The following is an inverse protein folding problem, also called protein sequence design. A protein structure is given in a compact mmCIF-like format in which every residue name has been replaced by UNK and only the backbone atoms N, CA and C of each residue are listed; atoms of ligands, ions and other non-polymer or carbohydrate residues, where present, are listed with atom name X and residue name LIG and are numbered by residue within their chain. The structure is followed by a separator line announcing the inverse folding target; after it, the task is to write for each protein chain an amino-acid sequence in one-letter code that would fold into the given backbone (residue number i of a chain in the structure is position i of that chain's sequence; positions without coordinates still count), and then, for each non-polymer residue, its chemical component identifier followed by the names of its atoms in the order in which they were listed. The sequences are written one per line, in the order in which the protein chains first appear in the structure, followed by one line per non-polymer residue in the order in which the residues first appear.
data_IF_602900661791
#
_entry.id   IF_602900661791
#
_cell.length_a   1.000
_cell.length_b   1.000
_cell.length_c   1.000
_cell.angle_alpha   90.00
_cell.angle_beta   90.00
_cell.angle_gamma   90.00
#
_symmetry.space_group_name_H-M   'P 1'
#
loop_
_entity.id
_entity.type
_entity.pdbx_description
1 polymer ?
#
# COMPACT_ATOMS: atom_id res chain seq x y z
N UNK A 1 -73.47 39.66 10.27
CA UNK A 1 -72.02 40.18 9.41
C UNK A 1 -70.89 38.76 9.85
N UNK A 2 -69.74 38.88 8.96
CA UNK A 2 -68.73 38.00 8.98
C UNK A 2 -69.43 36.07 8.75
N UNK A 3 -69.66 36.22 7.17
CA UNK A 3 -68.63 35.73 6.58
C UNK A 3 -68.21 33.64 7.39
N UNK A 4 -69.34 33.10 7.08
CA UNK A 4 -69.40 31.05 7.28
C UNK A 4 -69.26 30.52 5.77
N UNK A 5 -69.48 31.52 4.72
CA UNK A 5 -68.68 31.27 3.43
C UNK A 5 -67.51 31.29 2.48
N UNK A 6 -66.52 31.65 3.51
CA UNK A 6 -65.17 31.53 3.10
C UNK A 6 -64.39 29.97 3.44
N UNK A 7 -64.91 29.64 4.66
CA UNK A 7 -64.03 27.94 4.38
C UNK A 7 -64.50 27.44 3.60
N UNK A 8 -65.73 27.04 2.71
CA UNK A 8 -66.05 25.99 2.07
C UNK A 8 -65.46 25.91 0.47
N UNK A 9 -64.91 27.33 0.15
CA UNK A 9 -64.74 27.79 -1.14
C UNK A 9 -63.21 27.38 -1.17
N UNK A 10 -61.98 27.76 -0.03
CA UNK A 10 -60.60 26.76 -0.09
C UNK A 10 -60.73 25.48 0.12
N UNK A 11 -61.82 24.58 0.96
CA UNK A 11 -61.61 23.34 0.58
C UNK A 11 -61.27 22.59 -0.89
N UNK A 12 -62.31 23.87 -1.86
CA UNK A 12 -62.76 22.54 -2.99
C UNK A 12 -61.63 22.86 -3.80
N UNK A 13 -60.39 24.37 -3.24
CA UNK A 13 -59.32 24.07 -4.59
C UNK A 13 -57.90 23.53 -3.93
N UNK A 14 -58.46 22.93 -2.87
CA UNK A 14 -57.16 22.26 -2.32
C UNK A 14 -57.10 20.54 -2.96
N UNK A 15 -58.27 20.07 -3.76
CA UNK A 15 -58.97 18.92 -4.49
C UNK A 15 -58.18 19.00 -5.62
N UNK A 16 -57.54 19.80 -6.11
CA UNK A 16 -57.63 20.29 -7.65
C UNK A 16 -56.80 19.85 -8.24
N UNK A 17 -55.74 19.62 -7.01
CA UNK A 17 -53.88 19.65 -7.86
C UNK A 17 -53.83 17.89 -7.03
N UNK A 18 -54.61 16.68 -7.48
CA UNK A 18 -53.84 15.20 -7.22
C UNK A 18 -53.15 15.06 -8.39
N UNK A 19 -51.91 14.96 -8.31
CA UNK A 19 -51.40 14.19 -9.33
C UNK A 19 -51.15 12.93 -10.05
N UNK A 20 -52.06 12.55 -10.83
CA UNK A 20 -52.18 11.76 -11.94
C UNK A 20 -50.76 10.43 -12.07
N UNK A 21 -50.64 10.22 -11.21
CA UNK A 21 -49.81 8.99 -11.21
C UNK A 21 -50.01 7.81 -11.71
N UNK A 22 -49.81 8.02 -13.45
CA UNK A 22 -50.24 7.16 -14.36
C UNK A 22 -49.78 6.03 -14.12
N UNK A 23 -49.78 4.31 -14.34
CA UNK A 23 -48.78 3.41 -14.20
C UNK A 23 -48.42 3.34 -15.60
N UNK A 24 -47.27 2.78 -15.73
CA UNK A 24 -46.52 2.74 -16.79
C UNK A 24 -46.41 0.91 -16.62
N UNK A 25 -46.52 0.29 -18.01
CA UNK A 25 -47.05 -0.99 -17.92
C UNK A 25 -45.48 -1.65 -18.75
N UNK A 26 -44.99 -2.74 -17.84
CA UNK A 26 -43.74 -2.80 -18.81
C UNK A 26 -43.61 -4.72 -18.94
N UNK A 27 -44.11 -4.60 -20.72
CA UNK A 27 -43.94 -6.28 -20.27
C UNK A 27 -42.79 -6.88 -21.32
N UNK A 28 -42.47 -7.63 -20.54
CA UNK A 28 -41.56 -8.61 -21.24
C UNK A 28 -41.41 -9.41 -21.76
N UNK A 29 -41.12 -9.84 -22.94
CA UNK A 29 -41.21 -11.05 -23.88
C UNK A 29 -40.13 -12.71 -23.25
N UNK A 30 -41.11 -13.66 -22.86
CA UNK A 30 -40.05 -14.73 -22.35
C UNK A 30 -39.19 -15.42 -23.37
N UNK A 31 -39.55 -14.83 -24.34
CA UNK A 31 -38.90 -15.81 -26.21
C UNK A 31 -38.37 -14.76 -27.12
N UNK A 32 -37.24 -15.54 -27.90
CA UNK A 32 -36.78 -14.71 -29.10
C UNK A 32 -35.72 -13.79 -28.67
N UNK A 33 -35.15 -14.25 -27.21
CA UNK A 33 -33.84 -13.30 -27.17
C UNK A 33 -32.51 -13.73 -27.88
N UNK A 34 -30.95 -13.22 -27.34
CA UNK A 34 -29.80 -13.72 -27.73
C UNK A 34 -29.15 -14.13 -26.85
N UNK A 35 -28.03 -15.11 -26.76
CA UNK A 35 -27.53 -15.72 -25.70
C UNK A 35 -27.05 -14.09 -25.33
N UNK A 36 -26.80 -13.97 -24.13
CA UNK A 36 -25.87 -13.13 -23.04
C UNK A 36 -24.24 -13.09 -23.32
N UNK A 37 -23.28 -12.52 -23.64
CA UNK A 37 -21.67 -12.98 -24.12
C UNK A 37 -21.67 -13.30 -22.87
N UNK A 38 -20.48 -14.64 -22.71
CA UNK A 38 -20.16 -14.92 -21.06
C UNK A 38 -18.97 -13.42 -20.98
N UNK A 39 -18.89 -12.97 -21.90
CA UNK A 39 -17.12 -12.24 -21.22
C UNK A 39 -18.07 -10.39 -20.82
N UNK A 40 -19.75 -10.27 -20.70
CA UNK A 40 -20.11 -9.37 -20.59
C UNK A 40 -19.81 -8.40 -19.37
N UNK A 41 -18.96 -9.46 -18.55
CA UNK A 41 -18.22 -8.67 -17.27
C UNK A 41 -17.05 -9.37 -16.77
N UNK A 42 -16.03 -8.16 -16.62
CA UNK A 42 -14.78 -8.40 -16.41
C UNK A 42 -13.94 -7.14 -15.52
N UNK A 43 -12.84 -7.29 -15.54
CA UNK A 43 -11.99 -6.16 -14.70
C UNK A 43 -11.11 -5.66 -15.75
N UNK A 44 -11.22 -4.25 -15.81
CA UNK A 44 -9.90 -3.27 -15.74
C UNK A 44 -9.11 -3.15 -14.61
N UNK A 45 -7.85 -3.42 -15.13
CA UNK A 45 -6.70 -3.34 -14.12
C UNK A 45 -5.49 -2.75 -14.70
N UNK A 46 -5.15 -1.59 -13.92
CA UNK A 46 -3.75 -0.70 -14.03
C UNK A 46 -3.25 -0.43 -12.46
N UNK A 47 -2.02 -0.46 -12.22
CA UNK A 47 -1.45 0.17 -11.41
C UNK A 47 -1.70 1.81 -10.89
N UNK A 48 -3.18 1.81 -10.40
CA UNK A 48 -2.99 3.22 -10.15
C UNK A 48 -3.74 3.60 -8.51
N UNK A 49 -2.91 4.36 -7.81
CA UNK A 49 -3.48 4.63 -6.28
C UNK A 49 -3.10 3.39 -5.72
N UNK A 50 -1.77 2.37 -5.92
CA UNK A 50 -1.25 1.64 -5.64
C UNK A 50 -2.32 0.16 -5.53
N UNK A 51 -3.06 0.25 -6.47
CA UNK A 51 -3.55 -0.97 -6.47
C UNK A 51 -2.66 -1.98 -7.20
N UNK A 52 -1.52 -2.04 -7.68
CA UNK A 52 -0.77 -3.06 -7.46
C UNK A 52 -0.09 -3.07 -6.23
N UNK A 53 1.42 -2.31 -6.57
CA UNK A 53 2.16 -2.16 -5.54
C UNK A 53 1.59 -1.26 -4.55
N UNK A 54 1.64 -2.22 -3.31
CA UNK A 54 0.89 -1.63 -2.05
C UNK A 54 -0.88 -2.18 -1.93
N UNK A 55 -1.14 -3.19 -3.09
CA UNK A 55 -2.66 -3.17 -3.25
C UNK A 55 -2.90 -4.94 -3.36
N UNK A 56 -3.33 -5.42 -4.73
CA UNK A 56 -3.07 -6.80 -5.06
C UNK A 56 -1.39 -7.16 -4.92
N UNK A 57 -0.42 -6.56 -4.79
CA UNK A 57 0.82 -7.28 -4.85
C UNK A 57 0.87 -7.27 -3.49
N UNK A 58 1.51 -8.37 -3.52
CA UNK A 58 1.35 -8.82 -1.40
C UNK A 58 2.64 -8.41 -0.95
N UNK A 59 3.30 -7.58 -1.71
CA UNK A 59 4.41 -6.94 -0.60
C UNK A 59 4.29 -6.04 0.49
N UNK A 60 5.10 -6.20 1.14
CA UNK A 60 4.84 -5.46 2.21
C UNK A 60 5.97 -4.37 2.42
N UNK A 61 6.88 -4.20 2.42
CA UNK A 61 8.07 -3.42 2.11
C UNK A 61 7.76 -2.21 1.14
N UNK A 62 7.80 -1.04 1.01
CA UNK A 62 7.69 0.07 0.01
C UNK A 62 9.02 0.30 0.07
N UNK A 63 9.45 0.48 -1.24
CA UNK A 63 10.93 0.88 -2.32
C UNK A 63 11.89 -0.25 -1.63
N UNK A 64 11.16 -1.44 -2.06
CA UNK A 64 12.41 -3.03 -1.36
C UNK A 64 13.51 -2.85 -2.03
N UNK A 65 13.59 -2.40 -2.89
CA UNK A 65 15.08 -2.38 -4.03
C UNK A 65 15.30 -0.98 -4.50
N UNK A 66 14.93 0.31 -3.77
CA UNK A 66 15.93 1.01 -4.26
C UNK A 66 15.21 1.88 -5.71
N UNK A 67 14.74 1.43 -6.41
CA UNK A 67 13.78 1.68 -7.36
C UNK A 67 13.15 2.61 -7.45
N UNK A 68 12.69 3.24 -6.42
CA UNK A 68 11.23 4.33 -6.37
C UNK A 68 11.99 6.01 -6.84
N UNK A 69 11.46 6.86 -7.08
CA UNK A 69 11.75 8.09 -7.15
C UNK A 69 10.60 9.14 -7.09
N UNK A 70 11.43 10.31 -6.63
CA UNK A 70 10.30 11.32 -5.68
C UNK A 70 9.75 12.02 -7.01
N UNK A 71 8.25 11.93 -7.03
CA UNK A 71 7.05 12.18 -8.01
C UNK A 71 7.15 13.24 -8.19
N UNK A 72 8.12 14.37 -7.35
CA UNK A 72 7.86 15.82 -7.52
C UNK A 72 8.58 16.53 -8.50
N UNK A 73 9.33 16.29 -9.16
CA UNK A 73 10.09 17.07 -10.21
C UNK A 73 10.89 16.88 -11.52
N UNK A 74 11.00 15.69 -12.01
CA UNK A 74 11.84 14.53 -12.92
C UNK A 74 13.17 15.32 -13.03
N UNK A 75 13.52 16.10 -11.55
CA UNK A 75 15.11 16.65 -12.07
C UNK A 75 16.17 15.98 -10.67
N UNK A 76 16.44 14.64 -11.21
CA UNK A 76 17.56 14.11 -10.59
C UNK A 76 17.16 13.33 -8.98
N UNK A 77 18.48 12.43 -8.67
CA UNK A 77 18.49 11.10 -8.99
C UNK A 77 17.21 10.79 -8.64
N UNK A 78 16.62 9.67 -9.17
CA UNK A 78 15.70 9.20 -9.18
C UNK A 78 15.49 8.03 -7.95
N UNK A 79 16.67 7.87 -7.20
CA UNK A 79 16.74 6.58 -6.22
C UNK A 79 16.49 7.48 -4.73
N UNK A 80 15.55 6.81 -3.92
CA UNK A 80 15.50 7.69 -2.75
C UNK A 80 15.88 6.50 -1.67
N UNK A 81 15.71 7.13 -0.50
CA UNK A 81 15.70 6.47 1.05
C UNK A 81 14.37 6.32 1.41
N UNK A 82 13.39 6.62 0.82
CA UNK A 82 12.01 7.17 1.24
C UNK A 82 10.92 5.55 2.36
N UNK A 83 10.83 5.77 2.94
CA UNK A 83 10.13 4.64 3.63
C UNK A 83 10.75 4.22 4.76
N UNK A 84 12.59 4.14 4.21
CA UNK A 84 13.63 3.56 4.80
C UNK A 84 13.97 4.99 6.33
N UNK A 85 14.18 4.13 7.58
CA UNK A 85 14.45 4.97 8.27
C UNK A 85 15.23 4.60 9.30
N UNK A 86 16.20 5.31 10.07
CA UNK A 86 17.27 4.52 10.55
C UNK A 86 16.92 4.21 12.37
N UNK A 87 17.36 3.52 13.00
CA UNK A 87 17.19 3.08 14.18
C UNK A 87 18.60 2.65 14.89
N UNK A 88 18.59 3.78 15.86
CA UNK A 88 19.82 4.08 16.59
C UNK A 88 20.90 5.05 16.28
N UNK A 89 22.10 5.06 16.06
CA UNK A 89 22.87 6.11 15.69
C UNK A 89 23.38 5.91 14.27
N UNK A 90 22.99 4.81 13.40
CA UNK A 90 23.13 4.31 12.42
C UNK A 90 23.03 5.46 10.95
N UNK A 91 23.82 5.35 10.01
CA UNK A 91 23.70 6.20 8.78
C UNK A 91 23.11 5.08 7.52
N UNK A 92 22.04 5.95 6.98
CA UNK A 92 21.85 5.16 5.62
C UNK A 92 22.06 5.70 4.45
N UNK A 93 22.33 5.54 3.60
CA UNK A 93 22.91 6.05 2.46
C UNK A 93 22.63 5.34 1.29
N UNK A 94 22.31 6.10 -0.17
CA UNK A 94 22.09 4.65 -1.17
C UNK A 94 23.64 5.16 -2.27
N UNK A 95 23.86 3.69 -2.45
CA UNK A 95 25.32 3.70 -2.96
C UNK A 95 25.28 2.84 -4.19
N UNK A 96 26.25 3.01 -5.55
CA UNK A 96 26.44 2.65 -6.51
C UNK A 96 27.50 2.71 -6.84
N UNK A 97 28.60 2.94 -5.91
CA UNK A 97 29.93 2.72 -6.21
C UNK A 97 30.67 1.28 -5.75
N UNK A 98 29.94 0.37 -4.87
CA UNK A 98 29.95 -0.97 -4.58
C UNK A 98 29.71 -1.78 -5.93
N UNK A 99 29.90 -2.86 -5.85
CA UNK A 99 29.67 -3.92 -6.67
C UNK A 99 28.12 -3.90 -6.90
N UNK A 100 27.81 -4.36 -8.10
CA UNK A 100 26.02 -3.70 -8.16
C UNK A 100 25.29 -5.94 -7.73
N UNK A 101 24.58 -5.66 -7.35
CA UNK A 101 23.70 -6.62 -7.03
C UNK A 101 23.55 -7.23 -8.63
N UNK A 102 22.82 -6.36 -9.15
CA UNK A 102 22.39 -6.75 -10.65
C UNK A 102 22.75 -5.29 -11.26
N UNK A 103 22.45 -5.51 -12.95
CA UNK A 103 22.66 -4.70 -13.52
C UNK A 103 21.11 -3.30 -13.63
N UNK A 104 20.19 -4.56 -13.02
CA UNK A 104 18.41 -4.16 -13.41
C UNK A 104 18.00 -3.32 -11.75
N UNK A 105 19.31 -3.98 -10.80
CA UNK A 105 19.30 -2.80 -9.75
C UNK A 105 20.73 -2.50 -8.84
N UNK A 106 20.73 -1.11 -9.57
CA UNK A 106 21.82 -0.66 -9.57
C UNK A 106 22.44 -0.08 -8.25
N UNK A 107 21.20 -0.01 -7.71
CA UNK A 107 21.18 0.84 -6.12
C UNK A 107 21.23 -0.02 -4.76
N UNK A 108 21.96 0.38 -3.93
CA UNK A 108 21.57 -0.58 -2.77
C UNK A 108 21.69 0.25 -1.49
N UNK A 109 20.88 0.21 -0.48
CA UNK A 109 21.22 0.88 0.80
C UNK A 109 22.79 0.36 1.52
N UNK A 110 23.34 1.77 1.74
CA UNK A 110 24.52 1.18 2.58
C UNK A 110 24.33 1.76 3.95
N UNK A 111 24.43 0.79 4.72
CA UNK A 111 24.53 1.01 6.70
C UNK A 111 25.70 0.81 6.82
N UNK A 112 25.61 2.17 7.40
CA UNK A 112 27.07 2.83 8.78
C UNK A 112 26.59 2.78 9.70
N UNK A 113 26.90 1.63 10.36
CA UNK A 113 26.95 1.45 12.08
C UNK A 113 28.28 2.47 12.90
N UNK A 114 27.83 2.94 13.86
CA UNK A 114 28.24 4.04 14.40
C UNK A 114 29.54 3.02 14.95
N UNK A 115 31.14 2.94 15.42
CA UNK A 115 31.91 1.85 15.81
C UNK A 115 31.78 2.13 17.66
N UNK A 116 30.92 3.29 18.08
CA UNK A 116 30.44 3.65 19.28
C UNK A 116 29.16 3.77 19.67
N UNK A 117 28.62 3.13 18.44
CA UNK A 117 27.20 2.32 18.97
C UNK A 117 26.61 1.74 20.57
N UNK A 118 26.02 2.20 20.97
CA UNK A 118 25.63 1.23 22.11
C UNK A 118 23.96 1.20 21.87
N UNK A 119 22.79 0.23 22.49
CA UNK A 119 21.95 -0.22 22.45
C UNK A 119 21.38 -0.77 20.78
N UNK A 120 20.40 -0.52 20.49
CA UNK A 120 19.93 -1.05 18.98
C UNK A 120 20.20 -0.34 18.34
N UNK A 121 20.64 -1.01 17.01
CA UNK A 121 21.22 -0.45 15.99
C UNK A 121 20.45 -1.30 14.59
N UNK A 122 20.01 -0.62 13.32
CA UNK A 122 19.53 -1.46 12.22
C UNK A 122 18.55 0.20 11.89
N UNK A 123 17.85 -0.71 10.56
CA UNK A 123 16.68 0.29 10.11
C UNK A 123 15.32 -0.77 10.05
N UNK A 124 14.21 0.30 9.61
CA UNK A 124 12.88 -0.27 9.50
C UNK A 124 12.22 0.57 8.43
N UNK A 125 11.18 -0.10 7.54
CA UNK A 125 10.74 0.07 6.38
C UNK A 125 9.02 0.10 7.70
N UNK A 126 8.45 1.60 6.74
CA UNK A 126 7.30 1.76 7.73
C UNK A 126 5.79 1.31 6.54
N UNK A 127 6.42 0.54 5.30
CA UNK A 127 5.70 -0.50 4.47
C UNK A 127 4.10 0.72 3.71
N UNK A 128 3.46 0.03 3.14
CA UNK A 128 2.15 1.00 2.37
C UNK A 128 1.28 1.56 3.38
N UNK A 129 1.86 2.69 4.42
CA UNK A 129 0.92 3.23 5.15
C UNK A 129 0.62 2.37 6.36
N UNK A 130 1.74 1.17 6.64
CA UNK A 130 1.53 0.32 7.69
C UNK A 130 1.58 -1.28 7.08
N UNK A 131 1.54 -2.00 7.96
CA UNK A 131 1.75 -3.69 7.35
C UNK A 131 0.83 -4.51 8.46
N UNK A 132 -0.28 -4.53 7.67
CA UNK A 132 -1.39 -5.84 8.33
C UNK A 132 -0.52 -7.05 8.74
N UNK A 133 -0.12 -7.50 9.85
CA UNK A 133 0.78 -8.36 10.68
C UNK A 133 -0.99 -8.99 11.44
N UNK A 134 -0.72 -10.32 10.92
CA UNK A 134 -1.62 -11.43 11.46
C UNK A 134 -0.88 -12.94 11.91
N UNK A 135 -1.40 -13.17 13.33
CA UNK A 135 -0.86 -14.53 13.85
C UNK A 135 -1.80 -15.47 12.70
N UNK A 136 -2.68 -15.47 11.73
CA UNK A 136 -2.99 -16.85 10.55
C UNK A 136 -1.70 -16.97 9.59
N UNK A 137 -0.85 -15.65 9.28
CA UNK A 137 -0.44 -15.61 8.56
C UNK A 137 1.31 -16.27 8.35
N UNK A 138 1.94 -16.73 7.55
CA UNK A 138 3.19 -16.80 7.76
C UNK A 138 3.87 -15.71 6.52
N UNK A 139 5.11 -15.21 7.17
CA UNK A 139 5.88 -14.07 6.30
C UNK A 139 7.27 -14.66 5.88
N UNK A 140 7.54 -14.37 4.65
CA UNK A 140 8.84 -14.85 4.19
C UNK A 140 9.41 -13.31 4.03
N UNK A 141 10.66 -13.00 5.10
CA UNK A 141 11.67 -11.96 4.75
C UNK A 141 13.42 -12.64 4.27
N UNK A 142 13.14 -12.06 3.21
CA UNK A 142 14.58 -11.87 2.32
C UNK A 142 15.39 -10.37 2.09
N UNK A 143 16.56 -10.79 2.02
CA UNK A 143 17.27 -10.06 1.75
C UNK A 143 18.87 -10.43 1.22
N UNK A 144 19.60 -9.33 0.21
CA UNK A 144 20.72 -9.39 -0.02
C UNK A 144 21.60 -9.13 0.65
N UNK A 145 23.07 -9.19 1.16
CA UNK A 145 24.35 -8.27 2.17
C UNK A 145 25.47 -8.86 1.58
N UNK A 146 26.03 -7.29 1.42
CA UNK A 146 27.49 -7.68 1.22
C UNK A 146 28.12 -6.57 2.47
N UNK A 147 29.05 -7.22 2.64
CA UNK A 147 30.19 -6.26 3.45
C UNK A 147 30.47 -7.36 4.63
N UNK A 148 31.55 -6.51 5.24
CA UNK A 148 31.91 -7.51 6.46
C UNK A 148 31.37 -7.34 7.65
N UNK A 149 30.30 -8.38 8.21
CA UNK A 149 29.62 -8.62 9.24
C UNK A 149 29.93 -10.04 9.47
N UNK A 150 29.68 -10.57 10.66
CA UNK A 150 29.57 -12.06 11.09
C UNK A 150 28.85 -11.17 12.34
N UNK A 151 27.74 -12.24 12.18
CA UNK A 151 26.64 -11.79 13.44
C UNK A 151 25.42 -12.21 13.33
N UNK A 152 24.28 -12.06 13.74
CA UNK A 152 23.03 -12.16 14.01
C UNK A 152 22.23 -11.15 13.35
N UNK A 153 21.73 -11.06 11.85
CA UNK A 153 20.16 -10.11 11.98
C UNK A 153 19.41 -10.12 12.43
N UNK A 154 18.60 -9.58 13.23
CA UNK A 154 17.55 -9.95 13.29
C UNK A 154 16.32 -8.94 12.34
N UNK A 155 15.35 -9.69 12.12
CA UNK A 155 14.06 -9.30 11.23
C UNK A 155 12.99 -9.39 11.96
N UNK A 156 12.20 -8.49 12.15
CA UNK A 156 11.27 -8.16 13.21
C UNK A 156 9.83 -7.58 12.47
N UNK A 157 9.00 -7.79 13.02
CA UNK A 157 7.22 -6.54 13.09
C UNK A 157 7.36 -6.15 14.23
N UNK A 158 7.41 -4.83 14.29
CA UNK A 158 6.94 -3.93 15.67
C UNK A 158 5.83 -3.12 15.08
N UNK A 159 5.06 -2.94 16.44
CA UNK A 159 4.20 -2.23 16.68
C UNK A 159 4.14 -0.97 17.14
N UNK A 160 4.16 0.28 16.77
CA UNK A 160 4.09 1.71 16.79
C UNK A 160 3.05 1.84 17.53
N UNK A 161 1.49 0.98 17.75
CA UNK A 161 0.61 1.86 18.86
C UNK A 161 1.28 0.90 20.59
N UNK A 162 1.42 -0.27 20.27
CA UNK A 162 1.51 -0.98 21.08
C UNK A 162 3.13 -1.31 22.04
N UNK A 163 4.01 -0.81 21.18
CA UNK A 163 5.67 -0.28 21.51
C UNK A 163 6.12 -1.77 21.51
N UNK A 164 5.41 -2.61 20.45
CA UNK A 164 5.93 -4.54 21.06
C UNK A 164 5.95 -4.93 19.59
N UNK A 165 7.31 -6.23 19.68
CA UNK A 165 7.29 -7.12 19.00
C UNK A 165 6.18 -7.97 18.81
N UNK A 166 5.66 -8.20 17.16
CA UNK A 166 4.50 -8.61 16.51
C UNK A 166 4.95 -9.69 16.12
N UNK A 167 6.56 -10.02 15.76
CA UNK A 167 7.03 -11.35 15.19
C UNK A 167 8.50 -10.91 14.83
N UNK A 168 9.14 -11.81 14.61
CA UNK A 168 10.35 -12.20 13.94
C UNK A 168 11.02 -13.62 13.72
N UNK A 169 12.43 -13.00 13.03
CA UNK A 169 12.90 -14.14 12.60
C UNK A 169 14.82 -13.63 12.31
N UNK A 170 15.27 -14.65 12.17
CA UNK A 170 16.92 -14.19 12.98
C UNK A 170 17.59 -14.55 11.51
N UNK A 171 18.48 -14.13 10.68
CA UNK A 171 19.71 -14.78 10.31
C UNK A 171 21.47 -15.08 10.76
N UNK A 172 21.52 -15.64 10.68
CA UNK A 172 23.05 -15.84 10.92
C UNK A 172 24.04 -15.19 9.89
N UNK A 173 24.79 -14.68 10.05
CA UNK A 173 25.49 -13.93 8.95
C UNK A 173 26.82 -14.01 9.09
N UNK A 174 27.55 -14.40 8.37
CA UNK A 174 28.71 -14.51 8.19
C UNK A 174 29.42 -13.79 6.68
N UNK A 175 29.69 -12.76 6.40
CA UNK A 175 29.95 -11.97 5.53
C UNK A 175 31.60 -11.29 5.47
N UNK A 176 32.27 -11.23 4.09
CA UNK A 176 32.90 -10.50 3.54
C UNK A 176 32.79 -9.88 2.60
N UNK A 177 33.28 -8.84 2.28
CA UNK A 177 33.66 -8.03 1.17
C UNK A 177 33.97 -9.02 -0.24
N UNK A 178 34.80 -9.82 -0.17
CA UNK A 178 35.34 -11.22 -1.21
C UNK A 178 34.00 -12.15 -1.64
N UNK A 179 33.41 -11.82 -0.57
CA UNK A 179 32.16 -13.02 -1.07
C UNK A 179 30.75 -13.15 -1.93
N UNK A 180 30.81 -11.53 -1.89
CA UNK A 180 29.85 -11.11 -3.03
C UNK A 180 28.85 -10.82 -2.34
N UNK A 181 27.72 -10.78 -2.96
CA UNK A 181 26.14 -10.72 -2.68
C UNK A 181 25.33 -12.36 -2.15
#
# INVERSE_FOLDING_TARGET
MASKRMALVWLTALLGIMPTAGAVTLNVATEGGNATSPIMYGLLYEDVYHSGDGGLYSELIQNRAFQGTSVDNNQGPYQTLQYWHTQGSDTLTLDNDAPLLTSALPWHMRVDVASDATGPTGFWNEGYWGMNVTTASTYNASFYVRGSYTGEISAAFWSNTTESMLGSTSFDVNQTEADGW
#
